data_IF_621834836011
#
_entry.id   IF_621834836011
#
_cell.length_a   1.000
_cell.length_b   1.000
_cell.length_c   1.000
_cell.angle_alpha   90.00
_cell.angle_beta   90.00
_cell.angle_gamma   90.00
#
_symmetry.space_group_name_H-M   'P 1'
#
loop_
_entity.id
_entity.type
_entity.pdbx_description
1 polymer ?
#
# COMPACT_ATOMS: atom_id res chain seq x y z
N UNK A 1 -15.84 -30.06 49.47
CA UNK A 1 -17.00 -30.39 48.32
C UNK A 1 -17.59 -31.60 48.85
N UNK A 2 -19.43 -31.95 48.73
CA UNK A 2 -20.25 -33.05 48.94
C UNK A 2 -20.39 -33.47 47.43
N UNK A 3 -20.95 -34.60 47.97
CA UNK A 3 -21.42 -35.29 46.64
C UNK A 3 -22.67 -34.74 46.00
N UNK A 4 -23.43 -34.10 46.23
CA UNK A 4 -24.19 -33.18 45.49
C UNK A 4 -23.24 -32.50 44.28
N UNK A 5 -22.54 -31.38 44.75
CA UNK A 5 -21.50 -30.59 44.12
C UNK A 5 -20.78 -31.25 43.03
N UNK A 6 -20.57 -32.23 43.31
CA UNK A 6 -19.56 -33.35 42.40
C UNK A 6 -20.31 -33.76 41.53
N UNK A 7 -21.56 -34.02 41.77
CA UNK A 7 -22.59 -34.91 40.90
C UNK A 7 -22.51 -33.72 39.91
N UNK A 8 -22.64 -32.44 40.10
CA UNK A 8 -23.12 -31.32 39.28
C UNK A 8 -21.52 -31.03 38.69
N UNK A 9 -20.80 -31.19 38.99
CA UNK A 9 -19.64 -30.94 37.82
C UNK A 9 -18.98 -32.52 37.37
N UNK A 10 -19.79 -32.86 37.25
CA UNK A 10 -19.01 -34.43 36.78
C UNK A 10 -18.89 -34.48 35.51
N UNK A 11 -19.70 -33.75 34.72
CA UNK A 11 -19.93 -33.72 33.36
C UNK A 11 -18.57 -32.77 32.97
N UNK A 12 -18.77 -31.90 32.99
CA UNK A 12 -17.85 -30.86 32.91
C UNK A 12 -16.21 -31.27 33.20
N UNK A 13 -16.35 -31.87 34.33
CA UNK A 13 -15.00 -33.14 34.57
C UNK A 13 -14.97 -33.42 33.38
N UNK A 14 -15.08 -34.59 33.42
CA UNK A 14 -15.09 -35.70 32.56
C UNK A 14 -14.48 -35.33 30.83
N UNK A 15 -15.23 -34.21 30.50
CA UNK A 15 -14.80 -33.15 29.37
C UNK A 15 -13.88 -32.32 29.44
N UNK A 16 -13.23 -32.46 30.47
CA UNK A 16 -12.15 -31.26 31.07
C UNK A 16 -12.37 -30.17 30.94
N UNK A 17 -13.65 -29.56 31.21
CA UNK A 17 -13.92 -28.12 30.93
C UNK A 17 -13.58 -27.39 32.25
N UNK A 18 -13.36 -27.40 33.41
CA UNK A 18 -13.47 -27.29 34.74
C UNK A 18 -12.18 -26.52 35.01
N UNK A 19 -11.97 -25.27 35.59
CA UNK A 19 -10.90 -24.77 36.00
C UNK A 19 -10.05 -25.54 37.00
N UNK A 20 -8.68 -25.51 36.54
CA UNK A 20 -7.68 -26.10 37.67
C UNK A 20 -7.84 -26.16 38.95
N UNK A 21 -8.50 -25.51 39.59
CA UNK A 21 -8.65 -25.39 41.26
C UNK A 21 -9.77 -26.04 41.42
N UNK A 22 -10.84 -26.26 40.80
CA UNK A 22 -12.10 -26.65 41.29
C UNK A 22 -11.78 -28.46 40.68
N UNK A 23 -11.24 -28.49 38.94
CA UNK A 23 -10.74 -29.94 39.27
C UNK A 23 -10.36 -30.76 40.25
N UNK A 24 -9.26 -30.01 40.74
CA UNK A 24 -8.46 -30.67 41.93
C UNK A 24 -9.57 -30.88 43.09
N UNK A 25 -10.18 -30.26 43.15
CA UNK A 25 -11.43 -30.61 44.79
C UNK A 25 -12.19 -32.01 43.95
N UNK A 26 -12.93 -31.53 43.03
CA UNK A 26 -13.53 -32.49 42.31
C UNK A 26 -12.59 -34.39 42.62
N UNK A 27 -11.39 -34.03 41.97
CA UNK A 27 -10.12 -34.98 42.11
C UNK A 27 -10.04 -35.78 43.27
N UNK A 28 -10.27 -35.15 44.55
CA UNK A 28 -9.66 -35.22 45.73
C UNK A 28 -11.02 -36.00 45.96
N UNK A 29 -12.04 -35.25 45.86
CA UNK A 29 -13.42 -36.04 46.11
C UNK A 29 -13.82 -37.30 45.84
N UNK A 30 -13.12 -37.38 44.65
CA UNK A 30 -13.63 -39.17 43.87
C UNK A 30 -12.68 -39.56 44.50
N UNK A 31 -11.47 -40.15 44.92
CA UNK A 31 -10.48 -40.52 45.39
C UNK A 31 -10.94 -40.51 47.14
N UNK A 32 -11.56 -39.92 47.60
CA UNK A 32 -12.62 -40.11 49.00
C UNK A 32 -13.56 -40.61 49.03
N UNK A 33 -14.50 -41.51 47.64
CA UNK A 33 -15.60 -41.14 47.65
C UNK A 33 -16.06 -42.11 46.52
N UNK A 34 -16.55 -43.48 47.02
CA UNK A 34 -16.79 -44.48 46.28
C UNK A 34 -18.19 -44.54 45.02
N UNK A 35 -18.81 -43.69 45.50
CA UNK A 35 -20.22 -43.53 44.87
C UNK A 35 -19.63 -43.01 43.82
N UNK A 36 -19.33 -41.41 43.99
CA UNK A 36 -18.88 -40.55 42.78
C UNK A 36 -17.84 -41.32 41.87
N UNK A 37 -17.38 -41.65 42.57
CA UNK A 37 -16.01 -42.41 41.66
C UNK A 37 -16.87 -43.93 40.58
N UNK A 38 -18.00 -44.36 41.18
CA UNK A 38 -18.60 -45.30 40.26
C UNK A 38 -19.68 -44.51 39.13
N UNK A 39 -19.83 -43.68 39.76
CA UNK A 39 -20.64 -42.42 38.71
C UNK A 39 -19.69 -41.59 37.48
N UNK A 40 -18.45 -41.41 37.87
CA UNK A 40 -17.48 -40.78 37.11
C UNK A 40 -16.77 -41.94 35.77
N UNK A 41 -17.14 -43.38 36.52
CA UNK A 41 -16.09 -44.38 35.70
C UNK A 41 -17.59 -44.39 34.46
N UNK A 42 -18.96 -44.90 35.13
CA UNK A 42 -19.75 -44.76 34.46
C UNK A 42 -19.67 -43.35 33.36
N UNK A 43 -19.55 -42.45 33.43
CA UNK A 43 -19.47 -41.18 32.42
C UNK A 43 -18.55 -41.48 31.15
N UNK A 44 -17.34 -41.48 32.24
CA UNK A 44 -15.91 -41.61 31.32
C UNK A 44 -16.18 -42.94 30.37
N UNK A 45 -17.02 -43.94 30.64
CA UNK A 45 -16.99 -45.39 30.25
C UNK A 45 -17.63 -44.89 28.57
N UNK A 46 -18.84 -44.24 28.87
CA UNK A 46 -19.75 -43.63 28.02
C UNK A 46 -18.97 -42.74 26.40
N UNK A 47 -18.35 -41.50 27.20
CA UNK A 47 -17.78 -40.63 26.34
C UNK A 47 -16.93 -41.43 25.72
N UNK A 48 -15.64 -42.32 26.52
CA UNK A 48 -15.19 -43.13 25.56
C UNK A 48 -15.41 -43.60 24.15
N UNK A 49 -16.31 -44.61 24.80
CA UNK A 49 -17.32 -44.95 23.48
C UNK A 49 -17.84 -44.00 22.40
N UNK A 50 -18.79 -42.95 23.06
CA UNK A 50 -18.93 -42.05 21.91
C UNK A 50 -17.47 -41.33 21.36
N UNK A 51 -16.83 -40.93 21.66
CA UNK A 51 -15.07 -41.07 21.01
C UNK A 51 -14.90 -42.19 20.43
N UNK A 52 -14.93 -43.11 20.41
CA UNK A 52 -14.84 -43.97 19.66
C UNK A 52 -15.58 -44.69 18.13
N UNK A 53 -16.87 -44.64 18.50
CA UNK A 53 -17.62 -44.04 17.57
C UNK A 53 -18.15 -43.01 16.38
N UNK A 54 -17.59 -41.66 17.03
CA UNK A 54 -17.08 -40.71 16.27
C UNK A 54 -15.99 -40.72 15.02
N UNK A 55 -14.91 -41.26 15.21
CA UNK A 55 -13.92 -41.38 15.30
C UNK A 55 -13.76 -42.29 14.11
N UNK A 56 -14.82 -43.25 13.92
CA UNK A 56 -14.56 -44.12 12.81
C UNK A 56 -15.71 -43.56 11.69
N UNK A 57 -16.64 -42.36 11.61
CA UNK A 57 -16.84 -41.52 11.14
C UNK A 57 -15.91 -40.84 9.90
N UNK A 58 -16.13 -40.92 8.63
CA UNK A 58 -14.72 -40.78 7.58
C UNK A 58 -14.97 -39.49 7.27
N UNK A 59 -14.43 -38.69 7.42
CA UNK A 59 -13.92 -37.43 7.04
C UNK A 59 -14.23 -37.83 5.84
N UNK A 60 -15.53 -36.87 5.11
CA UNK A 60 -15.16 -36.38 3.88
C UNK A 60 -14.14 -36.31 3.11
N UNK A 61 -13.59 -36.19 1.77
CA UNK A 61 -12.15 -36.49 1.23
C UNK A 61 -12.33 -34.63 0.61
N UNK A 62 -12.43 -34.18 0.79
CA UNK A 62 -12.36 -32.19 0.61
C UNK A 62 -12.69 -31.36 1.76
N UNK A 63 -12.35 -31.54 2.86
CA UNK A 63 -12.64 -30.75 4.30
C UNK A 63 -11.47 -30.12 4.56
N UNK A 64 -10.40 -30.46 4.71
CA UNK A 64 -9.32 -29.77 4.63
C UNK A 64 -9.21 -28.49 3.04
N UNK A 65 -9.56 -29.01 1.84
CA UNK A 65 -9.34 -28.32 0.97
C UNK A 65 -10.59 -26.99 1.10
N UNK A 66 -11.87 -27.47 1.44
CA UNK A 66 -12.86 -25.93 1.50
C UNK A 66 -12.45 -25.52 2.54
N UNK A 67 -11.81 -25.98 3.62
CA UNK A 67 -11.74 -24.91 5.08
C UNK A 67 -10.21 -24.20 4.39
N UNK A 68 -9.51 -24.66 4.08
CA UNK A 68 -8.43 -23.99 3.28
C UNK A 68 -8.78 -22.92 2.74
N UNK A 69 -9.63 -23.07 1.14
CA UNK A 69 -9.96 -22.36 0.62
C UNK A 69 -10.66 -20.82 1.31
N UNK A 70 -11.51 -21.09 2.40
CA UNK A 70 -12.49 -20.63 3.27
C UNK A 70 -11.36 -19.40 4.06
N UNK A 71 -10.50 -20.35 4.59
CA UNK A 71 -9.30 -19.46 5.53
C UNK A 71 -8.48 -18.35 4.76
N UNK A 72 -8.27 -18.52 3.31
CA UNK A 72 -7.24 -18.09 2.49
C UNK A 72 -8.19 -16.97 2.35
N UNK A 73 -9.54 -17.06 1.60
CA UNK A 73 -10.42 -15.88 1.15
C UNK A 73 -10.58 -14.87 1.89
N UNK A 74 -10.18 -15.13 3.77
CA UNK A 74 -10.88 -14.23 4.27
C UNK A 74 -9.33 -13.36 4.68
N UNK A 75 -8.55 -14.01 4.85
CA UNK A 75 -6.61 -13.78 5.05
C UNK A 75 -6.32 -12.71 3.72
N UNK A 76 -7.17 -13.04 2.80
CA UNK A 76 -6.93 -12.21 1.02
C UNK A 76 -6.97 -10.80 1.31
N UNK A 77 -8.71 -11.48 1.44
CA UNK A 77 -9.38 -9.81 1.55
C UNK A 77 -9.17 -8.85 2.36
N UNK A 78 -8.16 -8.78 3.42
CA UNK A 78 -8.41 -8.38 4.86
C UNK A 78 -6.47 -7.76 4.07
N UNK A 79 -5.63 -8.53 3.47
CA UNK A 79 -4.01 -8.25 2.87
C UNK A 79 -4.41 -7.18 1.89
N UNK A 80 -5.66 -7.08 0.88
CA UNK A 80 -5.89 -6.27 -0.13
C UNK A 80 -6.23 -5.48 0.31
N UNK A 81 -7.21 -4.93 1.22
CA UNK A 81 -7.58 -3.80 2.26
C UNK A 81 -6.52 -3.17 2.48
N UNK A 82 -5.51 -3.60 3.13
CA UNK A 82 -4.25 -3.32 3.77
C UNK A 82 -3.39 -2.47 2.64
N UNK A 83 -3.52 -4.11 1.95
CA UNK A 83 -2.13 -2.10 0.69
C UNK A 83 -2.86 -1.79 0.27
N UNK A 84 -4.15 -1.68 0.00
CA UNK A 84 -5.22 -0.60 -0.81
C UNK A 84 -5.02 0.65 -0.23
N UNK A 85 -5.08 0.54 1.35
CA UNK A 85 -4.89 1.44 2.28
C UNK A 85 -3.72 1.99 2.12
N UNK A 86 -2.55 1.59 2.51
CA UNK A 86 -1.33 1.67 2.37
C UNK A 86 -0.75 2.54 1.00
N UNK A 87 -1.15 2.39 0.47
CA UNK A 87 -0.96 2.89 -1.18
C UNK A 87 -1.75 4.64 -1.23
N UNK A 88 -2.74 3.75 -0.84
CA UNK A 88 -4.04 4.96 -0.77
C UNK A 88 -2.82 6.25 0.03
N UNK A 89 -2.79 6.21 1.22
CA UNK A 89 -2.05 7.01 1.82
C UNK A 89 -0.49 7.15 1.59
N UNK A 90 0.39 6.66 0.66
CA UNK A 90 1.37 7.05 -0.13
C UNK A 90 1.22 7.80 -0.94
N UNK A 91 0.27 7.82 -1.82
CA UNK A 91 -0.19 8.77 -2.73
C UNK A 91 -0.53 10.15 -2.10
N UNK A 92 -1.33 10.06 -1.21
CA UNK A 92 -1.89 11.37 -0.80
C UNK A 92 -0.44 11.80 -0.18
N UNK A 93 0.35 11.53 0.75
CA UNK A 93 1.41 11.89 0.97
C UNK A 93 2.58 12.66 -0.14
N UNK A 94 2.81 11.55 -0.82
CA UNK A 94 3.65 12.29 -2.34
C UNK A 94 2.70 13.79 -2.97
N UNK A 95 1.16 13.56 -3.27
CA UNK A 95 0.63 14.34 -3.58
C UNK A 95 0.40 15.86 -2.87
N UNK A 96 0.62 15.54 -1.49
CA UNK A 96 0.58 16.66 -0.59
C UNK A 96 2.14 17.31 -0.65
N UNK A 97 3.58 16.27 -0.94
CA UNK A 97 4.51 17.05 -0.72
C UNK A 97 5.18 17.83 -2.44
N UNK A 98 4.21 17.33 -3.27
CA UNK A 98 4.67 17.72 -4.61
C UNK A 98 3.46 19.60 -4.45
N UNK A 99 2.50 19.52 -3.98
CA UNK A 99 1.67 20.61 -3.79
C UNK A 99 2.40 21.44 -2.67
N UNK A 100 2.81 21.17 -1.77
CA UNK A 100 3.83 21.83 -1.15
C UNK A 100 5.17 22.72 -1.41
N UNK A 101 5.35 21.54 -2.28
CA UNK A 101 6.88 22.15 -3.00
C UNK A 101 6.46 23.73 -4.12
N UNK A 102 5.31 23.23 -4.99
CA UNK A 102 4.59 24.00 -6.03
C UNK A 102 3.96 25.62 -4.55
N UNK A 103 3.81 25.11 -3.46
CA UNK A 103 3.63 26.75 -3.19
C UNK A 103 4.46 27.57 -2.35
N UNK A 104 5.58 26.51 -2.31
CA UNK A 104 7.27 27.03 -1.82
C UNK A 104 7.62 28.25 -2.60
N UNK A 105 8.63 28.89 -1.44
CA UNK A 105 8.89 30.30 -2.20
C UNK A 105 9.90 29.68 -3.86
N UNK A 106 10.58 28.62 -3.57
CA UNK A 106 11.08 27.78 -4.52
C UNK A 106 10.30 27.34 -5.60
N UNK A 107 8.83 27.00 -6.01
CA UNK A 107 7.91 27.19 -6.50
C UNK A 107 7.49 27.55 -7.27
N UNK A 108 7.35 28.96 -6.38
CA UNK A 108 6.81 29.92 -7.34
C UNK A 108 8.00 30.65 -8.34
N UNK A 109 8.75 30.76 -7.71
CA UNK A 109 10.25 30.96 -8.43
C UNK A 109 10.02 30.65 -9.72
N UNK A 110 10.22 29.12 -9.93
CA UNK A 110 10.60 28.05 -11.16
C UNK A 110 9.23 28.74 -11.75
N UNK A 111 8.15 28.67 -11.29
CA UNK A 111 7.00 28.67 -12.09
C UNK A 111 6.30 30.05 -12.56
N UNK A 112 7.19 30.91 -12.12
CA UNK A 112 7.31 32.56 -12.68
C UNK A 112 8.41 32.40 -14.08
N UNK A 113 9.36 31.49 -13.22
CA UNK A 113 10.28 31.67 -14.89
C UNK A 113 9.83 30.84 -16.03
N UNK A 114 9.05 29.37 -15.58
CA UNK A 114 9.01 28.72 -16.76
C UNK A 114 8.06 29.27 -17.65
N UNK A 115 6.61 30.09 -16.58
CA UNK A 115 5.64 30.83 -17.73
C UNK A 115 6.13 32.22 -18.95
N UNK A 116 7.32 32.77 -17.79
CA UNK A 116 8.35 34.14 -18.90
C UNK A 116 8.58 32.99 -19.75
N UNK A 117 9.43 32.18 -19.69
CA UNK A 117 9.99 31.44 -21.12
C UNK A 117 8.94 31.07 -21.61
N UNK A 118 7.90 30.62 -21.23
CA UNK A 118 6.92 30.15 -22.23
C UNK A 118 5.97 31.13 -22.87
N UNK A 119 6.10 32.31 -22.16
CA UNK A 119 5.41 33.59 -23.41
C UNK A 119 6.43 33.87 -24.04
N UNK A 120 8.05 33.89 -24.05
CA UNK A 120 9.32 34.49 -24.84
C UNK A 120 8.71 33.27 -25.92
N UNK A 121 9.11 32.30 -25.97
CA UNK A 121 8.85 30.90 -27.23
C UNK A 121 7.85 31.67 -27.59
N UNK A 122 6.48 31.40 -27.47
CA UNK A 122 5.69 31.42 -27.62
C UNK A 122 6.06 32.88 -28.53
N UNK A 123 5.99 34.47 -28.27
CA UNK A 123 6.36 34.96 -28.63
C UNK A 123 7.12 35.01 -29.81
N UNK A 124 8.23 34.41 -29.58
CA UNK A 124 9.23 34.00 -30.91
C UNK A 124 8.77 33.12 -31.90
N UNK A 125 7.96 32.23 -31.78
CA UNK A 125 7.45 31.07 -32.67
C UNK A 125 5.94 32.14 -33.17
N UNK A 126 5.42 33.09 -32.39
CA UNK A 126 4.30 33.99 -33.46
C UNK A 126 5.37 35.16 -34.18
N UNK A 127 6.53 35.82 -34.07
CA UNK A 127 7.41 36.56 -34.72
C UNK A 127 7.99 35.70 -36.10
N UNK A 128 8.10 34.93 -35.92
CA UNK A 128 8.62 33.66 -36.90
C UNK A 128 7.45 33.15 -37.59
N UNK A 129 6.00 33.11 -37.46
CA UNK A 129 5.59 32.87 -38.54
C UNK A 129 5.01 34.08 -39.37
N UNK A 130 5.19 35.19 -38.81
CA UNK A 130 4.66 36.20 -39.54
C UNK A 130 6.20 36.98 -40.21
N UNK A 131 7.32 36.66 -40.07
CA UNK A 131 8.35 36.77 -41.25
C UNK A 131 8.02 36.03 -42.56
N UNK A 132 7.37 36.50 -43.15
CA UNK A 132 7.58 36.00 -44.61
C UNK A 132 9.08 36.38 -45.11
N UNK A 133 9.23 34.72 -45.84
CA UNK A 133 10.51 34.38 -46.14
C UNK A 133 11.36 35.34 -47.14
N UNK A 134 10.52 36.27 -48.01
CA UNK A 134 10.73 37.24 -48.97
C UNK A 134 11.76 38.27 -47.60
N UNK A 135 11.19 38.58 -46.66
CA UNK A 135 11.67 39.69 -45.53
C UNK A 135 12.58 39.18 -45.22
N UNK A 136 13.45 37.91 -44.69
CA UNK A 136 14.35 37.19 -44.51
C UNK A 136 15.46 37.81 -45.25
N UNK A 137 15.36 37.34 -46.75
CA UNK A 137 15.91 37.51 -48.02
C UNK A 137 16.26 38.96 -48.23
N UNK A 138 15.80 40.00 -47.40
CA UNK A 138 15.63 41.23 -48.14
C UNK A 138 16.62 42.01 -47.02
N UNK A 139 16.12 41.32 -45.84
CA UNK A 139 17.21 41.69 -44.83
C UNK A 139 18.16 41.21 -44.67
N UNK A 140 18.43 39.38 -45.03
CA UNK A 140 20.01 39.22 -45.19
C UNK A 140 20.89 40.23 -46.53
N UNK A 141 20.13 40.53 -47.41
CA UNK A 141 20.81 41.35 -48.53
C UNK A 141 21.57 42.64 -48.27
N UNK A 142 20.36 43.04 -47.59
CA UNK A 142 20.59 44.84 -46.82
C UNK A 142 21.97 44.64 -45.69
N UNK A 143 22.13 43.00 -44.77
CA UNK A 143 23.14 43.28 -44.15
C UNK A 143 24.18 43.13 -45.13
N UNK A 144 24.26 42.06 -45.56
CA UNK A 144 25.72 41.88 -46.79
C UNK A 144 26.48 42.82 -47.33
N UNK A 145 25.26 43.33 -47.65
CA UNK A 145 25.24 44.92 -48.39
C UNK A 145 26.35 45.91 -47.53
N UNK A 146 25.75 46.09 -46.29
CA UNK A 146 26.02 46.90 -45.72
C UNK A 146 27.66 46.29 -44.64
N UNK A 147 27.57 45.03 -44.90
CA UNK A 147 29.28 44.48 -44.34
C UNK A 147 30.12 44.80 -45.25
N UNK A 148 29.72 44.61 -46.45
CA UNK A 148 30.71 44.64 -48.43
C UNK A 148 30.76 46.46 -48.01
N UNK A 149 30.21 46.85 -47.76
CA UNK A 149 30.55 48.74 -47.99
C UNK A 149 31.08 49.39 -46.78
N UNK A 150 30.94 48.45 -45.92
CA UNK A 150 32.08 48.63 -44.28
C UNK A 150 33.09 48.62 -44.79
N UNK A 151 33.58 46.70 -45.10
CA UNK A 151 35.07 46.59 -45.70
C UNK A 151 35.21 47.50 -46.69
N UNK A 152 34.53 47.66 -47.73
CA UNK A 152 35.91 48.03 -48.49
C UNK A 152 35.68 49.95 -48.53
N UNK A 153 34.68 50.38 -47.42
CA UNK A 153 35.38 52.00 -46.69
C UNK A 153 36.44 51.74 -45.63
N UNK A 154 36.25 51.11 -44.90
CA UNK A 154 37.66 50.98 -43.56
C UNK A 154 39.16 50.36 -44.94
N UNK A 155 38.88 49.56 -45.65
CA UNK A 155 40.24 49.46 -46.85
C UNK A 155 40.09 50.66 -47.74
N UNK A 156 39.64 51.15 -48.39
CA UNK A 156 39.98 52.61 -48.96
C UNK A 156 40.08 53.92 -47.75
N UNK A 157 39.74 53.90 -46.60
CA UNK A 157 40.46 54.52 -45.54
C UNK A 157 42.01 54.46 -45.51
N UNK A 158 42.00 53.53 -45.11
CA UNK A 158 43.71 52.94 -44.95
C UNK A 158 44.95 52.89 -46.08
N UNK A 159 43.94 52.83 -47.05
CA UNK A 159 45.06 53.26 -48.37
C UNK A 159 44.90 54.94 -48.71
N UNK A 160 43.87 55.76 -47.89
CA UNK A 160 44.06 57.22 -48.22
C UNK A 160 44.96 57.79 -47.00
N UNK A 161 45.04 57.45 -45.87
CA UNK A 161 45.93 57.95 -44.93
C UNK A 161 47.38 57.83 -45.38
N UNK A 162 47.93 58.91 -46.30
CA UNK A 162 49.33 59.11 -46.36
C UNK A 162 50.25 58.54 -44.73
N UNK A 163 51.32 58.00 -44.92
CA UNK A 163 52.42 58.00 -43.79
C UNK A 163 52.42 59.23 -43.37
#
# INVERSE_FOLDING_TARGET
MNCQEVDMWLSAYVDGELEPGLAVQVQAHLQACPHCHQQFAVMSQVSKRYQMAVYQWPVPGNIEERVWTHVFALRQRQQITRLLGILLVAVAIVSAFEVGLVMSPWGQVVWRFTRLTWHLVHGMSMLWALTDTATLVVVGVVCTFLAVTGVYGIRQIMRNTPA
#
